data_IF_578326627998
#
_entry.id   IF_578326627998
#
_cell.length_a   1.000
_cell.length_b   1.000
_cell.length_c   1.000
_cell.angle_alpha   90.00
_cell.angle_beta   90.00
_cell.angle_gamma   90.00
#
_symmetry.space_group_name_H-M   'P 1'
#
loop_
_entity.id
_entity.type
_entity.pdbx_description
1 polymer ?
#
# COMPACT_ATOMS: atom_id res chain seq x y z
N UNK A 1 -18.16 -16.56 7.71
CA UNK A 1 -18.09 -17.75 8.42
C UNK A 1 -16.67 -18.45 9.11
N UNK A 2 -16.72 -20.04 9.77
CA UNK A 2 -15.63 -20.61 10.10
C UNK A 2 -15.10 -21.43 9.44
N UNK A 3 -13.55 -21.94 9.93
CA UNK A 3 -12.78 -22.16 8.48
C UNK A 3 -13.15 -23.51 8.52
N UNK A 4 -14.02 -24.28 8.78
CA UNK A 4 -14.77 -25.72 8.46
C UNK A 4 -15.38 -25.98 7.54
N UNK A 5 -16.02 -24.28 7.05
CA UNK A 5 -17.37 -23.81 6.51
C UNK A 5 -16.78 -23.68 5.37
N UNK A 6 -15.55 -23.89 4.32
CA UNK A 6 -14.75 -23.52 3.60
C UNK A 6 -13.57 -24.12 3.30
N UNK A 7 -13.35 -24.90 1.54
CA UNK A 7 -11.51 -25.22 1.48
C UNK A 7 -11.03 -24.09 1.17
N UNK A 8 -9.84 -24.31 0.63
CA UNK A 8 -8.90 -23.28 0.64
C UNK A 8 -7.88 -24.28 -0.32
N UNK A 9 -8.11 -23.51 -2.06
CA UNK A 9 -7.08 -24.20 -3.12
C UNK A 9 -6.35 -23.13 -3.28
N UNK A 10 -5.04 -24.00 -3.55
CA UNK A 10 -3.78 -23.61 -3.81
C UNK A 10 -3.88 -23.25 -5.54
N UNK A 11 -3.97 -21.60 -5.46
CA UNK A 11 -3.85 -20.92 -6.36
C UNK A 11 -2.86 -19.89 -6.31
N UNK A 12 -2.26 -19.62 -5.44
CA UNK A 12 -1.15 -18.36 -5.61
C UNK A 12 0.19 -18.95 -5.86
N UNK A 13 0.19 -19.17 -6.96
CA UNK A 13 1.46 -19.45 -7.86
C UNK A 13 1.99 -17.43 -8.93
N UNK A 14 2.16 -16.87 -7.64
CA UNK A 14 2.93 -15.03 -8.39
C UNK A 14 3.97 -15.00 -8.38
N UNK A 15 4.13 -13.91 -9.15
CA UNK A 15 5.59 -12.98 -9.29
C UNK A 15 5.88 -12.94 -7.94
N UNK A 16 5.27 -12.16 -6.85
CA UNK A 16 5.73 -11.11 -5.89
C UNK A 16 4.53 -11.35 -4.70
N UNK A 17 4.74 -10.99 -3.58
CA UNK A 17 4.20 -11.59 -2.21
C UNK A 17 3.99 -13.13 -2.08
N UNK A 18 4.85 -13.82 -2.60
CA UNK A 18 4.43 -15.33 -2.66
C UNK A 18 4.39 -15.52 -0.83
N UNK A 19 4.86 -15.00 0.00
CA UNK A 19 4.91 -15.43 1.61
C UNK A 19 3.54 -15.11 2.04
N UNK A 20 2.65 -14.55 1.26
CA UNK A 20 1.22 -14.11 1.92
C UNK A 20 0.21 -15.09 1.79
N UNK A 21 0.44 -16.12 0.97
CA UNK A 21 -0.46 -17.29 0.53
C UNK A 21 -2.36 -16.70 0.23
N UNK A 22 -1.68 -15.77 -0.46
CA UNK A 22 -3.26 -15.29 -0.76
C UNK A 22 -4.46 -16.04 -1.79
N UNK A 23 -4.75 -17.38 -1.24
CA UNK A 23 -5.21 -18.69 -1.88
C UNK A 23 -6.95 -18.10 -1.96
N UNK A 24 -7.17 -18.72 -3.02
CA UNK A 24 -8.70 -18.71 -3.31
C UNK A 24 -9.75 -19.10 -1.79
N UNK A 25 -10.86 -19.09 -1.45
CA UNK A 25 -11.74 -19.73 -0.83
C UNK A 25 -13.11 -19.87 -1.56
N UNK A 26 -13.25 -21.36 -1.41
CA UNK A 26 -13.94 -22.03 -2.06
C UNK A 26 -15.43 -22.50 -1.30
N UNK A 27 -16.74 -22.07 -1.23
CA UNK A 27 -17.67 -22.36 -0.40
C UNK A 27 -18.72 -22.93 -1.16
N UNK A 28 -19.09 -24.15 -0.61
CA UNK A 28 -20.12 -25.10 -1.46
C UNK A 28 -21.39 -25.31 -0.12
N UNK A 29 -22.35 -24.27 -0.24
CA UNK A 29 -23.18 -24.68 0.24
C UNK A 29 -24.24 -23.96 1.58
N UNK A 30 -22.71 -23.25 2.10
CA UNK A 30 -22.72 -23.49 3.35
C UNK A 30 -23.71 -21.78 4.05
N UNK A 31 -24.10 -22.31 5.41
CA UNK A 31 -25.15 -21.33 5.64
C UNK A 31 -24.65 -20.08 6.65
N UNK A 32 -24.84 -18.73 6.31
CA UNK A 32 -24.38 -17.97 7.04
C UNK A 32 -25.20 -17.57 7.84
N UNK A 33 -25.53 -17.19 9.13
CA UNK A 33 -26.75 -16.30 9.49
C UNK A 33 -27.01 -14.78 9.97
N UNK A 34 -27.94 -14.02 9.66
CA UNK A 34 -28.28 -13.28 9.74
C UNK A 34 -26.77 -12.20 10.80
N UNK A 35 -26.50 -12.47 11.98
CA UNK A 35 -25.96 -11.98 12.78
C UNK A 35 -24.32 -11.86 12.37
N UNK A 36 -24.35 -12.68 11.56
CA UNK A 36 -22.70 -12.70 10.67
C UNK A 36 -22.48 -12.41 9.23
N UNK A 37 -23.74 -11.59 9.07
CA UNK A 37 -23.75 -10.44 8.16
C UNK A 37 -23.50 -9.01 8.23
N UNK A 38 -23.12 -8.69 7.68
CA UNK A 38 -23.23 -6.77 7.77
C UNK A 38 -23.36 -6.41 6.19
N UNK A 39 -24.02 -5.09 5.62
CA UNK A 39 -24.33 -4.55 5.11
C UNK A 39 -22.88 -3.93 4.14
N UNK A 40 -22.19 -4.29 3.18
CA UNK A 40 -20.87 -3.97 2.63
C UNK A 40 -21.18 -1.90 3.05
N UNK A 41 -22.27 -1.36 2.03
CA UNK A 41 -22.39 -0.10 2.44
C UNK A 41 -22.40 0.47 4.01
N UNK A 42 -22.74 0.10 4.38
CA UNK A 42 -22.83 0.59 5.93
C UNK A 42 -21.95 0.83 6.29
N UNK A 43 -20.69 -0.19 5.97
CA UNK A 43 -19.41 0.09 6.85
C UNK A 43 -18.82 1.19 6.40
N UNK A 44 -18.75 1.61 5.03
CA UNK A 44 -18.28 2.61 3.96
C UNK A 44 -19.14 3.95 4.54
N UNK A 45 -20.24 3.91 5.04
CA UNK A 45 -21.09 4.83 5.17
C UNK A 45 -21.04 5.06 6.60
N UNK A 46 -19.97 4.61 7.36
CA UNK A 46 -20.23 4.84 8.84
C UNK A 46 -21.62 4.97 9.09
N UNK A 47 -22.67 3.75 9.00
CA UNK A 47 -23.98 3.41 9.56
C UNK A 47 -24.25 1.99 10.15
N UNK A 48 -23.10 2.02 10.70
CA UNK A 48 -23.18 0.40 11.31
C UNK A 48 -23.48 0.32 12.73
N UNK A 49 -24.49 -0.09 13.28
CA UNK A 49 -24.90 0.09 14.78
C UNK A 49 -23.93 -0.12 15.85
N UNK A 50 -22.73 -0.66 15.38
CA UNK A 50 -21.57 -1.49 16.32
C UNK A 50 -21.12 0.36 16.54
N UNK A 51 -20.84 1.35 15.87
CA UNK A 51 -20.56 2.58 15.95
C UNK A 51 -21.28 3.31 16.96
N UNK A 52 -22.48 2.90 16.97
CA UNK A 52 -23.35 3.92 18.14
C UNK A 52 -22.96 3.17 19.55
N UNK A 53 -22.47 1.51 19.58
CA UNK A 53 -22.89 0.93 20.61
C UNK A 53 -21.02 0.95 21.26
N UNK A 54 -20.08 0.75 20.38
CA UNK A 54 -18.52 0.77 20.79
C UNK A 54 -18.02 2.17 20.82
N UNK A 55 -17.90 2.74 21.61
CA UNK A 55 -17.08 4.02 21.76
C UNK A 55 -15.98 4.25 21.90
N UNK A 56 -15.17 3.68 21.71
CA UNK A 56 -13.70 3.72 21.66
C UNK A 56 -13.32 4.18 20.31
N UNK A 57 -12.48 5.11 20.52
CA UNK A 57 -11.57 6.24 19.19
C UNK A 57 -11.46 4.68 18.00
N UNK A 58 -11.03 4.16 18.03
CA UNK A 58 -10.66 3.13 17.06
C UNK A 58 -11.62 2.70 16.31
N UNK A 59 -12.85 2.47 16.53
CA UNK A 59 -13.78 2.15 16.05
C UNK A 59 -14.54 3.21 15.01
N UNK A 60 -14.09 4.43 15.32
CA UNK A 60 -14.24 5.75 14.81
C UNK A 60 -14.01 6.57 13.47
N UNK A 61 -12.63 5.02 12.83
CA UNK A 61 -11.90 5.35 11.83
C UNK A 61 -12.80 4.51 10.69
N UNK A 62 -13.08 5.55 9.37
CA UNK A 62 -13.68 5.07 8.12
C UNK A 62 -12.86 3.75 7.43
N UNK A 63 -13.51 2.77 7.83
CA UNK A 63 -13.10 1.00 7.40
C UNK A 63 -12.55 1.13 6.02
N UNK A 64 -12.58 2.32 5.23
CA UNK A 64 -12.19 2.46 3.69
C UNK A 64 -10.97 2.58 3.27
N UNK A 65 -10.74 3.48 4.07
CA UNK A 65 -9.95 4.41 4.42
C UNK A 65 -8.62 3.63 5.04
N UNK A 66 -9.17 3.23 6.40
CA UNK A 66 -8.28 2.44 6.99
C UNK A 66 -7.63 1.28 6.30
N UNK A 67 -8.14 0.75 6.00
CA UNK A 67 -7.86 -0.90 5.04
C UNK A 67 -6.89 -0.23 3.79
N UNK A 68 -7.44 1.08 2.75
CA UNK A 68 -6.68 1.32 1.96
C UNK A 68 -4.85 1.71 2.25
N UNK A 69 -4.85 2.35 3.58
CA UNK A 69 -3.28 3.00 3.95
C UNK A 69 -3.07 1.31 5.30
N UNK A 70 -3.63 0.30 5.29
CA UNK A 70 -3.50 -0.67 5.86
C UNK A 70 -2.63 -1.38 4.62
N UNK A 71 -2.75 -1.37 3.51
CA UNK A 71 -2.31 -1.78 2.41
C UNK A 71 -1.12 -1.13 1.75
N UNK A 72 -1.25 0.22 1.79
CA UNK A 72 -0.17 1.09 1.67
C UNK A 72 1.10 1.51 2.08
N UNK A 73 0.72 1.16 3.68
CA UNK A 73 2.00 1.02 4.62
C UNK A 73 3.23 -0.28 3.84
N UNK A 74 2.24 -1.26 3.78
CA UNK A 74 3.13 -2.58 3.27
C UNK A 74 4.13 -1.81 2.47
N UNK A 75 3.43 -1.09 1.20
CA UNK A 75 4.34 -0.86 0.17
C UNK A 75 5.86 0.61 0.67
N UNK A 76 5.48 1.29 1.58
CA UNK A 76 6.37 2.12 2.42
C UNK A 76 7.53 1.00 3.45
N UNK A 77 7.24 0.13 3.41
CA UNK A 77 8.24 -0.52 4.27
C UNK A 77 8.87 -1.51 3.45
N UNK A 78 8.43 -2.01 2.09
CA UNK A 78 9.20 -2.16 1.32
C UNK A 78 10.10 -1.32 0.21
N UNK A 79 9.75 -0.53 -0.03
CA UNK A 79 11.06 1.01 -0.57
C UNK A 79 11.64 1.21 0.82
N UNK A 80 11.19 1.17 2.10
CA UNK A 80 12.21 1.11 3.06
C UNK A 80 13.17 0.57 3.20
N UNK A 81 12.72 -1.04 2.78
CA UNK A 81 13.81 -2.54 3.03
C UNK A 81 14.78 -2.07 1.70
N UNK A 82 14.15 -1.77 0.51
CA UNK A 82 14.93 -1.94 -0.70
C UNK A 82 15.90 -0.57 -0.39
N UNK A 83 15.82 0.47 0.01
CA UNK A 83 16.47 1.65 0.05
C UNK A 83 17.92 1.33 1.49
N UNK A 84 17.04 0.51 2.26
CA UNK A 84 18.29 -0.02 2.66
C UNK A 84 19.72 -0.96 2.51
N UNK A 85 18.54 -1.81 1.90
CA UNK A 85 19.24 -3.14 1.02
C UNK A 85 20.75 -2.23 0.06
N UNK A 86 20.08 -1.41 -0.75
CA UNK A 86 21.03 -1.17 -1.62
C UNK A 86 21.74 -0.09 -1.58
N UNK A 87 21.77 1.04 -0.15
CA UNK A 87 22.37 1.59 0.43
C UNK A 87 23.68 0.45 0.94
N UNK A 88 22.98 -0.43 2.14
CA UNK A 88 24.24 -1.41 2.40
C UNK A 88 25.21 -1.93 1.04
N UNK A 89 24.53 -2.73 0.43
CA UNK A 89 25.34 -2.76 -1.16
C UNK A 89 26.31 -1.98 -1.72
N UNK A 90 25.68 -0.75 -1.89
CA UNK A 90 26.75 0.24 -2.51
C UNK A 90 27.86 0.54 -2.14
N UNK A 91 27.65 0.96 -1.00
CA UNK A 91 28.77 0.76 -0.03
C UNK A 91 30.25 0.14 -0.18
N UNK A 92 30.05 -1.04 -0.18
CA UNK A 92 31.51 -2.20 -0.56
C UNK A 92 31.49 -2.04 -1.74
N UNK A 93 30.42 -1.92 -2.95
CA UNK A 93 30.60 -2.99 -3.98
C UNK A 93 31.44 -1.91 -5.01
N UNK A 94 32.69 -2.64 -5.41
CA UNK A 94 33.31 -2.78 -6.53
C UNK A 94 33.06 -2.87 -7.77
N UNK A 95 33.36 -1.85 -8.85
CA UNK A 95 32.93 -2.27 -10.44
C UNK A 95 34.01 -3.12 -10.94
N UNK A 96 33.15 -4.46 -12.05
CA UNK A 96 33.41 -5.60 -12.19
C UNK A 96 34.68 -5.48 -13.03
N UNK A 97 34.76 -4.28 -14.13
CA UNK A 97 35.78 -3.76 -14.77
C UNK A 97 36.54 -3.52 -14.81
N UNK A 98 36.39 -2.16 -13.79
CA UNK A 98 37.21 -0.96 -13.60
C UNK A 98 37.79 -0.60 -12.19
N UNK A 99 37.28 -1.78 -11.25
CA UNK A 99 37.58 -1.65 -10.02
C UNK A 99 36.97 -0.20 -9.34
N UNK A 100 36.08 0.69 -9.35
CA UNK A 100 35.69 1.59 -9.09
C UNK A 100 34.57 1.54 -7.83
N UNK A 101 34.72 2.19 -7.06
CA UNK A 101 33.46 2.35 -6.07
C UNK A 101 32.16 2.69 -6.20
N UNK A 102 31.38 2.13 -6.24
CA UNK A 102 30.02 2.42 -6.34
C UNK A 102 29.28 3.73 -5.87
N UNK A 103 30.19 3.62 -4.47
CA UNK A 103 29.83 4.42 -3.40
C UNK A 103 30.43 5.93 -4.22
N UNK A 104 31.49 5.66 -5.15
CA UNK A 104 31.77 7.38 -5.67
C UNK A 104 31.29 7.64 -7.23
N UNK A 105 30.17 6.93 -7.57
CA UNK A 105 29.66 6.68 -8.76
C UNK A 105 28.46 7.69 -8.49
N UNK A 106 28.85 9.25 -9.12
CA UNK A 106 27.35 10.40 -9.17
C UNK A 106 26.36 9.55 -9.45
N UNK A 107 25.81 8.97 -10.44
CA UNK A 107 24.31 8.21 -10.58
C UNK A 107 24.02 7.44 -9.62
N UNK A 108 24.81 6.88 -9.12
CA UNK A 108 24.22 5.73 -7.85
C UNK A 108 24.25 6.81 -6.64
N UNK A 109 24.76 7.49 -6.49
CA UNK A 109 24.46 8.95 -4.96
C UNK A 109 23.23 9.96 -5.67
N UNK A 110 23.00 10.06 -6.91
CA UNK A 110 21.62 10.61 -7.20
C UNK A 110 20.20 9.82 -7.09
N UNK A 111 20.49 8.52 -7.16
CA UNK A 111 19.57 7.69 -7.27
C UNK A 111 18.68 7.32 -5.71
N UNK A 112 20.25 7.04 -5.69
CA UNK A 112 19.61 6.70 -3.68
C UNK A 112 19.65 7.87 -3.06
N UNK A 113 19.89 9.31 -3.53
CA UNK A 113 19.07 11.01 -3.14
C UNK A 113 17.46 10.87 -3.41
N UNK A 114 17.12 10.31 -4.60
CA UNK A 114 16.28 10.50 -5.29
C UNK A 114 14.81 9.20 -4.60
N UNK A 115 15.60 8.44 -3.97
CA UNK A 115 14.99 7.30 -3.74
C UNK A 115 14.75 7.55 -2.20
N UNK A 116 15.66 7.70 -1.51
CA UNK A 116 15.47 8.57 -0.30
C UNK A 116 14.49 9.92 -0.19
N UNK A 117 14.13 10.64 -0.82
CA UNK A 117 13.46 12.07 -0.72
C UNK A 117 11.77 11.43 -1.12
N UNK A 118 11.85 10.43 -2.25
CA UNK A 118 10.28 9.94 -2.14
C UNK A 118 9.61 8.89 -1.34
N UNK A 119 10.40 8.31 -0.32
CA UNK A 119 10.64 7.19 0.63
C UNK A 119 9.93 7.96 1.64
N UNK A 120 10.89 9.52 2.30
CA UNK A 120 10.29 10.19 3.23
C UNK A 120 9.13 10.97 2.77
N UNK A 121 8.91 11.41 1.29
CA UNK A 121 7.82 11.96 1.46
C UNK A 121 6.50 11.42 1.51
N UNK A 122 6.73 9.58 1.07
CA UNK A 122 5.90 8.72 1.27
C UNK A 122 5.15 8.51 2.72
N UNK A 123 6.00 8.31 3.74
CA UNK A 123 5.83 8.31 5.40
C UNK A 123 5.26 10.11 5.45
N UNK A 124 5.45 11.02 5.48
CA UNK A 124 4.95 12.13 5.60
C UNK A 124 3.74 12.24 5.40
N UNK A 125 3.09 11.90 4.18
CA UNK A 125 2.36 11.63 3.47
C UNK A 125 0.96 10.96 4.57
N UNK A 126 1.73 9.21 4.65
CA UNK A 126 1.10 8.65 5.34
C UNK A 126 0.85 9.06 6.88
N UNK A 127 1.48 9.51 7.26
CA UNK A 127 1.38 10.29 8.58
C UNK A 127 0.63 11.17 9.08
N UNK A 128 0.88 12.07 8.01
CA UNK A 128 -0.36 13.37 7.87
C UNK A 128 -2.08 13.25 7.67
N UNK A 129 -1.73 12.25 6.66
CA UNK A 129 -3.47 11.67 6.83
C UNK A 129 -3.96 11.41 7.77
N UNK A 130 -3.69 10.43 8.72
CA UNK A 130 -3.43 9.66 10.33
C UNK A 130 -3.86 10.62 11.67
N UNK A 131 -2.96 11.77 11.30
CA UNK A 131 -2.69 13.15 12.13
C UNK A 131 -4.46 13.80 12.16
N UNK A 132 -4.70 14.31 10.32
CA UNK A 132 -5.96 15.14 10.40
C UNK A 132 -6.88 14.32 10.34
N UNK A 133 -6.97 12.73 10.28
CA UNK A 133 -8.58 11.52 10.46
C UNK A 133 -8.64 12.05 12.02
N UNK A 134 -7.26 11.81 12.68
CA UNK A 134 -7.33 11.64 14.46
C UNK A 134 -7.64 13.04 14.88
N UNK A 135 -7.33 14.45 14.29
CA UNK A 135 -8.18 15.36 14.88
C UNK A 135 -9.80 15.41 14.65
N UNK A 136 -9.77 14.97 13.17
CA UNK A 136 -11.90 15.07 13.03
C UNK A 136 -12.09 14.10 13.97
N UNK A 137 -11.67 12.82 14.18
CA UNK A 137 -12.40 12.21 14.91
C UNK A 137 -12.49 12.47 16.48
N UNK A 138 -11.79 13.00 16.98
CA UNK A 138 -11.35 13.37 18.75
C UNK A 138 -12.46 14.74 18.48
N UNK A 139 -12.40 15.46 17.21
CA UNK A 139 -13.67 16.74 17.78
C UNK A 139 -14.98 16.28 17.48
N UNK A 140 -15.27 14.50 17.00
CA UNK A 140 -16.39 13.85 17.23
C UNK A 140 -16.99 14.15 15.49
N UNK A 141 -16.07 14.69 14.55
CA UNK A 141 -16.76 14.94 13.37
C UNK A 141 -16.33 13.62 12.50
N UNK A 142 -16.74 13.73 11.13
CA UNK A 142 -16.31 12.78 10.15
C UNK A 142 -15.26 13.65 8.96
N UNK A 143 -14.47 12.82 8.37
CA UNK A 143 -13.76 13.90 6.81
C UNK A 143 -14.93 13.69 6.09
N UNK A 144 -15.11 14.62 5.56
CA UNK A 144 -16.13 15.23 4.03
C UNK A 144 -15.88 13.85 2.88
N UNK A 145 -16.98 14.25 2.37
CA UNK A 145 -16.74 13.09 0.91
C UNK A 145 -15.42 13.43 0.31
N UNK A 146 -15.05 14.86 0.03
CA UNK A 146 -13.28 15.22 -0.75
C UNK A 146 -12.41 14.77 0.01
N UNK A 147 -12.49 15.00 1.56
CA UNK A 147 -11.55 14.42 1.96
C UNK A 147 -11.48 12.42 1.88
N UNK A 148 -12.54 11.86 2.27
CA UNK A 148 -12.05 10.44 1.94
C UNK A 148 -11.86 10.65 0.77
N UNK A 149 -12.25 11.07 -0.69
CA UNK A 149 -11.45 10.81 -1.90
C UNK A 149 -9.95 10.83 -1.87
N UNK A 150 -9.65 12.21 -1.75
CA UNK A 150 -8.05 12.42 -1.20
C UNK A 150 -7.82 11.69 -0.60
N UNK A 151 -8.11 10.86 0.92
CA UNK A 151 -7.26 9.79 1.35
C UNK A 151 -6.84 8.16 0.73
N UNK A 152 -8.01 8.01 -0.18
CA UNK A 152 -8.11 6.94 -0.74
C UNK A 152 -6.94 7.26 -1.94
N UNK A 153 -6.71 7.92 -2.37
CA UNK A 153 -6.04 8.62 -3.84
C UNK A 153 -4.51 8.32 -2.91
N UNK A 154 -4.61 9.34 -1.91
CA UNK A 154 -3.00 9.30 -1.03
C UNK A 154 -2.57 7.84 -0.79
N UNK A 155 -3.43 6.86 -0.28
CA UNK A 155 -2.87 5.46 -0.25
C UNK A 155 -2.45 4.95 -1.60
N UNK A 156 -3.06 4.86 -2.54
CA UNK A 156 -3.06 4.42 -3.85
C UNK A 156 -1.56 5.07 -4.42
N UNK A 157 -1.32 6.56 -4.63
CA UNK A 157 -0.26 7.20 -4.77
C UNK A 157 1.16 7.21 -3.76
N UNK A 158 1.01 6.48 -2.72
CA UNK A 158 2.02 5.63 -1.64
C UNK A 158 2.50 4.80 -2.53
N UNK A 159 1.55 3.56 -2.89
CA UNK A 159 1.86 2.74 -3.31
C UNK A 159 2.94 2.87 -4.93
N UNK A 160 2.42 3.86 -5.82
CA UNK A 160 3.49 4.46 -6.83
C UNK A 160 4.53 4.41 -6.65
N UNK A 161 4.53 5.84 -6.04
CA UNK A 161 5.69 6.05 -5.40
C UNK A 161 6.77 4.92 -5.07
N UNK A 162 5.99 3.94 -3.97
CA UNK A 162 7.03 3.13 -3.55
C UNK A 162 7.05 2.14 -4.55
N UNK A 163 6.58 1.80 -6.06
CA UNK A 163 6.92 1.85 -7.56
C UNK A 163 8.38 2.27 -7.70
N UNK A 164 7.91 3.63 -7.98
CA UNK A 164 8.89 4.38 -8.17
C UNK A 164 10.66 4.17 -7.70
N UNK A 165 10.23 4.33 -6.27
CA UNK A 165 11.68 4.57 -5.45
C UNK A 165 12.55 3.32 -5.73
N UNK A 166 11.59 2.30 -5.57
CA UNK A 166 12.42 0.69 -5.83
C UNK A 166 12.74 0.20 -7.34
N UNK A 167 11.97 1.03 -8.00
CA UNK A 167 12.47 0.92 -9.99
C UNK A 167 14.15 1.45 -9.83
N UNK A 168 14.23 2.62 -9.31
CA UNK A 168 15.42 3.71 -9.22
C UNK A 168 16.87 2.65 -8.31
N UNK A 169 16.24 2.25 -7.53
CA UNK A 169 17.26 1.90 -6.55
C UNK A 169 17.55 -0.07 -7.39
N UNK A 170 16.28 -0.22 -8.06
CA UNK A 170 16.60 -1.79 -8.56
C UNK A 170 17.45 -1.64 -10.16
N UNK A 171 17.25 -0.21 -10.85
CA UNK A 171 17.85 -0.24 -11.73
C UNK A 171 19.42 0.18 -11.40
N UNK A 172 19.94 0.64 -10.78
CA UNK A 172 21.61 0.89 -10.35
C UNK A 172 22.00 -0.31 -9.74
N UNK A 173 21.50 -1.06 -9.39
CA UNK A 173 21.74 -2.72 -8.44
C UNK A 173 22.75 -3.47 -9.62
N UNK A 174 22.44 -3.57 -10.81
CA UNK A 174 23.33 -4.03 -12.30
C UNK A 174 22.98 -5.36 -12.05
N UNK A 175 24.10 -5.80 -12.51
CA UNK A 175 23.66 -8.38 -12.95
C UNK A 175 23.42 -8.49 -11.79
N UNK A 176 24.05 -7.90 -10.46
CA UNK A 176 24.29 -8.58 -9.02
C UNK A 176 22.54 -8.34 -8.20
N UNK A 177 22.15 -7.61 -8.73
CA UNK A 177 20.57 -7.56 -8.25
C UNK A 177 19.50 -7.98 -8.80
N UNK A 178 19.90 -9.15 -10.23
CA UNK A 178 18.74 -9.80 -10.75
C UNK A 178 19.09 -11.37 -10.02
N UNK A 179 20.26 -11.68 -9.41
CA UNK A 179 20.07 -12.89 -8.59
C UNK A 179 19.02 -13.50 -7.80
N UNK A 180 18.91 -14.32 -7.19
CA UNK A 180 17.50 -14.88 -6.62
C UNK A 180 17.78 -14.33 -5.34
N UNK A 181 19.27 -14.73 -4.96
CA UNK A 181 20.43 -14.67 -3.57
C UNK A 181 19.46 -12.82 -3.03
N UNK A 182 19.98 -11.79 -3.74
CA UNK A 182 19.45 -10.46 -3.68
C UNK A 182 18.36 -9.93 -3.15
N UNK A 183 18.27 -9.66 -2.02
CA UNK A 183 16.80 -9.12 -1.45
C UNK A 183 16.17 -8.31 -2.33
N UNK A 184 17.04 -7.53 -3.16
CA UNK A 184 16.65 -5.90 -3.93
C UNK A 184 15.65 -6.92 -5.39
N UNK A 185 15.62 -7.62 -5.71
CA UNK A 185 14.54 -8.38 -6.84
C UNK A 185 13.78 -8.76 -5.73
N UNK A 186 13.46 -9.15 -4.92
CA UNK A 186 12.14 -9.61 -4.20
C UNK A 186 11.65 -8.02 -3.73
N UNK A 187 12.03 -7.04 -3.29
CA UNK A 187 12.08 -5.99 -3.19
C UNK A 187 10.44 -5.08 -4.91
N UNK A 188 11.16 -5.42 -5.52
CA UNK A 188 10.68 -5.17 -6.86
C UNK A 188 9.95 -6.02 -7.40
N UNK A 189 9.73 -7.44 -7.25
CA UNK A 189 8.79 -8.04 -7.96
C UNK A 189 7.20 -7.80 -6.37
N UNK A 190 8.01 -7.82 -5.36
CA UNK A 190 6.80 -7.46 -3.60
C UNK A 190 6.09 -6.50 -4.78
N UNK A 191 6.46 -5.29 -4.43
CA UNK A 191 6.12 -4.07 -4.41
C UNK A 191 5.56 -3.60 -5.82
N UNK A 192 5.54 -4.64 -6.69
CA UNK A 192 4.73 -4.15 -8.10
C UNK A 192 3.47 -5.81 -8.40
N UNK A 193 3.79 -6.30 -7.36
CA UNK A 193 2.52 -7.22 -6.77
C UNK A 193 1.47 -6.56 -5.75
N UNK A 194 2.20 -5.56 -4.99
CA UNK A 194 0.90 -5.42 -3.69
C UNK A 194 0.06 -4.10 -4.79
N UNK A 195 1.06 -3.44 -5.66
CA UNK A 195 0.79 -2.44 -6.02
C UNK A 195 -1.00 -2.43 -7.20
N UNK A 196 -0.79 -3.82 -7.61
CA UNK A 196 -1.45 -4.57 -8.52
C UNK A 196 -3.17 -4.73 -7.79
N UNK A 197 -2.91 -3.95 -6.55
CA UNK A 197 -4.42 -4.35 -5.36
C UNK A 197 -5.28 -3.59 -5.41
N UNK A 198 -7.07 -4.26 -5.93
CA UNK A 198 -7.48 -3.24 -6.39
C UNK A 198 -8.11 -1.19 -5.66
N UNK A 199 -8.03 -1.31 -4.09
CA UNK A 199 -7.91 -0.55 -3.52
C UNK A 199 -6.23 0.79 -3.76
N UNK A 200 -4.94 0.07 -4.74
CA UNK A 200 -3.90 1.32 -4.81
C UNK A 200 -3.99 1.07 -6.18
N UNK A 201 -4.67 0.68 -6.88
CA UNK A 201 -5.22 1.67 -8.20
C UNK A 201 -4.75 2.86 -8.50
N UNK A 202 -3.89 3.46 -8.60
CA UNK A 202 -3.46 4.72 -8.85
C UNK A 202 -4.30 5.59 -9.81
N UNK A 203 -4.28 4.94 -11.64
CA UNK A 203 -5.43 5.73 -11.96
C UNK A 203 -6.83 5.69 -11.65
N UNK A 204 -7.42 4.85 -11.34
CA UNK A 204 -8.93 4.45 -10.70
C UNK A 204 -8.84 6.09 -9.71
N UNK A 205 -7.73 5.74 -8.40
CA UNK A 205 -7.97 6.90 -7.32
C UNK A 205 -7.54 8.15 -8.25
N UNK A 206 -6.48 8.63 -8.70
CA UNK A 206 -6.44 9.89 -9.34
C UNK A 206 -7.98 10.55 -10.56
N UNK A 207 -7.92 9.81 -10.94
CA UNK A 207 -9.14 9.85 -11.89
C UNK A 207 -10.38 10.24 -11.04
N UNK A 208 -10.73 9.66 -10.13
CA UNK A 208 -11.40 10.08 -8.95
C UNK A 208 -11.85 11.06 -8.53
N UNK A 209 -10.37 11.48 -8.02
CA UNK A 209 -9.98 12.40 -6.85
C UNK A 209 -9.97 13.76 -8.12
N UNK A 210 -9.27 13.82 -9.20
CA UNK A 210 -9.55 14.67 -10.21
C UNK A 210 -11.01 15.17 -10.84
N UNK A 211 -12.00 14.05 -10.36
CA UNK A 211 -13.12 14.49 -10.98
C UNK A 211 -14.30 15.00 -10.23
N UNK A 212 -13.70 14.26 -8.51
CA UNK A 212 -14.21 15.29 -7.24
C UNK A 212 -13.99 16.92 -7.40
N UNK A 213 -12.25 17.11 -7.59
CA UNK A 213 -11.74 18.35 -7.85
C UNK A 213 -12.81 19.70 -8.28
N UNK A 214 -13.08 18.93 -9.51
CA UNK A 214 -13.55 19.55 -10.69
C UNK A 214 -15.40 19.81 -10.29
N UNK A 215 -16.04 19.04 -9.50
CA UNK A 215 -17.12 19.02 -8.76
C UNK A 215 -18.04 18.29 -9.85
N UNK A 216 -17.49 17.14 -10.06
CA UNK A 216 -18.15 15.92 -10.07
C UNK A 216 -18.42 15.08 -9.13
N UNK A 217 -19.50 13.97 -9.18
CA UNK A 217 -19.52 13.08 -8.49
C UNK A 217 -18.81 12.10 -7.85
N UNK A 218 -18.36 11.44 -7.17
CA UNK A 218 -17.31 10.43 -6.47
C UNK A 218 -18.18 9.32 -7.34
N UNK A 219 -16.95 8.45 -8.06
CA UNK A 219 -17.16 6.82 -8.97
C UNK A 219 -16.61 5.89 -7.80
N UNK A 220 -16.33 6.03 -6.75
CA UNK A 220 -15.64 5.30 -5.91
C UNK A 220 -17.10 4.69 -5.13
N UNK A 221 -17.66 3.32 -5.04
CA UNK A 221 -18.98 2.91 -4.13
C UNK A 221 -18.21 2.37 -3.21
N UNK A 222 -17.02 2.46 -2.55
CA UNK A 222 -16.25 2.17 -1.42
C UNK A 222 -16.34 3.94 -0.64
N UNK A 223 -16.57 4.65 -0.73
CA UNK A 223 -16.73 6.11 -0.42
C UNK A 223 -17.73 6.63 0.69
#
# INVERSE_FOLDING_TARGET
>A
MPRSDYRVDDTWHVLGLKGTGSKDIVVEGAFVPDYRTHPFAMSFARMDEGTQTFTAPTYKYPFGIVFAHCLSSVTIGMAEGALESFTEQMKSRLGTYDGAKSAEDPFVRQRLAEAQAIVHAMRLRFEAVFAELAETIDAGGQPTLDRRVAYKWEAASIAKNAMQAVELLFKASGGRGIRQENPLQRFFRDVHAASNHAFLNAEKGAVNAGNVAMGGPTMDFAL
#
